data_IF_543309887422
#
_entry.id   IF_543309887422
#
_cell.length_a   1.000
_cell.length_b   1.000
_cell.length_c   1.000
_cell.angle_alpha   90.00
_cell.angle_beta   90.00
_cell.angle_gamma   90.00
#
_symmetry.space_group_name_H-M   'P 1'
#
loop_
_entity.id
_entity.type
_entity.pdbx_description
1 polymer ?
#
# COMPACT_ATOMS: atom_id res chain seq x y z
N UNK A 1 -5.55 -3.55 17.75
CA UNK A 1 -6.78 -3.05 17.30
C UNK A 1 -6.56 -3.59 15.77
N UNK A 2 -6.73 -4.74 14.56
CA UNK A 2 -6.97 -4.65 13.66
C UNK A 2 -7.77 -3.87 12.91
N UNK A 3 -6.78 -3.36 11.78
CA UNK A 3 -7.42 -2.00 11.02
C UNK A 3 -7.88 -2.87 9.89
N UNK A 4 -8.71 -2.96 9.01
CA UNK A 4 -9.53 -3.47 7.88
C UNK A 4 -9.40 -2.29 6.64
N UNK A 5 -9.07 -2.75 6.14
CA UNK A 5 -9.36 -1.89 4.53
C UNK A 5 -9.99 -2.29 3.25
N UNK A 6 -10.91 -1.75 2.36
CA UNK A 6 -11.65 -2.22 1.14
C UNK A 6 -10.53 -2.17 0.32
N UNK A 7 -9.47 -1.29 -0.03
CA UNK A 7 -8.69 -1.04 -1.50
C UNK A 7 -6.91 -1.35 -0.65
N UNK A 8 -6.55 -1.47 -1.69
CA UNK A 8 -4.86 -1.42 -1.74
C UNK A 8 -4.09 -0.13 -1.33
N UNK A 9 -4.89 0.95 -1.96
CA UNK A 9 -4.26 2.08 -2.07
C UNK A 9 -4.13 2.78 -0.58
N UNK A 10 -5.51 2.29 0.27
CA UNK A 10 -5.77 2.99 1.70
C UNK A 10 -5.00 1.97 2.60
N UNK A 11 -4.52 0.99 2.46
CA UNK A 11 -3.38 -0.07 3.05
C UNK A 11 -2.21 0.86 2.91
N UNK A 12 -1.64 1.07 1.62
CA UNK A 12 -0.58 1.90 1.49
C UNK A 12 -0.27 3.25 2.20
N UNK A 13 -1.51 4.03 2.41
CA UNK A 13 -1.37 5.19 2.90
C UNK A 13 -1.52 5.19 4.70
N UNK A 14 -1.94 4.10 5.17
CA UNK A 14 -1.47 3.61 6.68
C UNK A 14 -0.54 3.55 6.65
N UNK A 15 0.65 2.58 5.75
CA UNK A 15 1.74 2.29 6.10
C UNK A 15 2.85 3.44 5.59
N UNK A 16 2.62 4.37 4.94
CA UNK A 16 3.09 6.01 4.73
C UNK A 16 3.10 6.70 6.21
N UNK A 17 1.92 6.99 6.44
CA UNK A 17 1.38 7.59 7.57
C UNK A 17 2.56 6.90 8.79
N UNK A 18 1.95 5.63 9.12
CA UNK A 18 2.56 4.78 9.83
C UNK A 18 4.17 5.31 10.09
N UNK A 19 4.77 5.24 8.74
CA UNK A 19 6.31 5.21 8.73
C UNK A 19 6.63 6.97 8.97
N UNK A 20 5.73 8.02 8.61
CA UNK A 20 6.23 9.22 8.93
C UNK A 20 6.11 9.60 10.71
N UNK A 21 4.69 9.28 11.00
CA UNK A 21 4.73 8.97 12.61
C UNK A 21 5.86 8.93 13.03
N UNK A 22 6.32 7.73 12.58
CA UNK A 22 7.34 7.24 13.55
C UNK A 22 8.71 7.51 13.50
N UNK A 23 9.38 8.09 11.72
CA UNK A 23 10.51 8.40 11.92
C UNK A 23 10.15 10.08 10.80
N UNK A 24 10.24 11.19 11.66
CA UNK A 24 9.67 11.96 11.23
C UNK A 24 11.00 12.80 10.44
N UNK A 25 12.19 12.15 9.90
CA UNK A 25 12.93 12.68 9.45
C UNK A 25 12.78 11.95 7.73
N UNK A 26 12.17 11.30 7.72
CA UNK A 26 12.21 10.99 6.21
C UNK A 26 11.20 11.87 5.46
N UNK A 27 11.96 12.10 4.81
CA UNK A 27 11.61 13.25 3.65
C UNK A 27 11.08 13.35 2.42
N UNK A 28 10.76 11.27 1.38
CA UNK A 28 10.43 10.64 0.61
C UNK A 28 9.85 9.65 0.94
N UNK A 29 8.94 8.74 0.51
CA UNK A 29 8.68 7.49 0.43
C UNK A 29 7.62 7.39 -0.70
N UNK A 30 8.26 6.28 -1.77
CA UNK A 30 7.82 5.03 -2.58
C UNK A 30 7.25 4.10 -1.91
N UNK A 31 5.87 3.96 -2.13
CA UNK A 31 5.14 2.81 -1.52
C UNK A 31 4.81 1.78 -2.48
N UNK A 32 4.82 0.58 -2.53
CA UNK A 32 4.60 -0.24 -3.59
C UNK A 32 3.64 -1.34 -3.08
N UNK A 33 2.39 -1.91 -2.99
CA UNK A 33 1.72 -2.89 -2.40
C UNK A 33 1.15 -3.32 -3.51
N UNK A 34 1.09 -5.11 -3.64
CA UNK A 34 0.95 -5.63 -4.40
C UNK A 34 -0.65 -6.54 -3.92
N UNK A 35 -1.89 -6.66 -4.46
CA UNK A 35 -2.32 -7.63 -4.40
C UNK A 35 -2.22 -8.88 -5.52
N UNK A 36 -1.15 -10.31 -4.91
CA UNK A 36 -0.95 -11.19 -5.55
C UNK A 36 -2.72 -12.27 -5.80
N UNK A 37 -2.59 -12.45 -7.27
CA UNK A 37 -3.67 -13.25 -7.73
C UNK A 37 -5.62 -12.49 -7.52
N UNK A 38 -5.58 -11.43 -7.82
CA UNK A 38 -6.69 -10.54 -7.82
C UNK A 38 -7.93 -11.29 -8.52
N UNK A 39 -8.94 -11.11 -8.09
CA UNK A 39 -10.10 -11.68 -8.13
C UNK A 39 -10.63 -11.04 -9.49
N UNK A 40 -9.73 -10.81 -10.68
CA UNK A 40 -10.24 -9.99 -12.23
C UNK A 40 -10.10 -10.76 -13.15
N UNK A 41 -9.97 -12.41 -13.09
CA UNK A 41 -10.08 -13.24 -13.99
C UNK A 41 -9.00 -13.03 -15.10
N UNK A 42 -8.33 -14.14 -15.77
CA UNK A 42 -7.51 -14.31 -16.98
C UNK A 42 -6.70 -14.75 -16.35
N UNK A 43 -5.54 -14.68 -17.12
CA UNK A 43 -3.51 -14.95 -16.73
C UNK A 43 -3.13 -13.63 -16.43
N UNK A 44 -3.49 -13.45 -14.81
CA UNK A 44 -2.52 -12.20 -14.39
C UNK A 44 -1.96 -12.87 -13.02
N UNK A 45 -0.52 -12.11 -12.53
CA UNK A 45 -0.05 -12.67 -11.50
C UNK A 45 -0.16 -11.79 -10.15
N UNK A 46 -0.31 -10.50 -10.42
CA UNK A 46 -0.07 -9.71 -9.47
C UNK A 46 -1.22 -7.91 -10.07
N UNK A 47 -1.65 -6.88 -8.99
CA UNK A 47 -2.28 -5.73 -9.67
C UNK A 47 -1.22 -5.21 -8.66
N UNK A 48 -0.65 -4.26 -8.79
CA UNK A 48 -0.03 -2.83 -7.83
C UNK A 48 -0.20 -1.83 -7.91
N UNK A 49 -0.27 -1.08 -6.79
CA UNK A 49 -0.16 0.04 -6.73
C UNK A 49 0.82 0.95 -6.04
N UNK A 50 1.12 2.11 -6.85
CA UNK A 50 2.57 2.62 -6.52
C UNK A 50 1.86 4.04 -5.66
N UNK A 51 2.38 4.34 -4.39
CA UNK A 51 2.29 5.93 -4.47
C UNK A 51 3.26 6.38 -3.62
N UNK A 52 3.48 7.83 -3.75
CA UNK A 52 4.71 8.42 -3.64
C UNK A 52 4.27 9.93 -2.65
N UNK A 53 4.68 10.22 -1.39
CA UNK A 53 4.97 11.59 -0.84
C UNK A 53 6.07 11.55 0.06
#
# INVERSE_FOLDING_TARGET
MRVTQRTIERVSMNIMDALYARFPQIRHIRCTVSKLAPPLGGKLEKVSVVLEK
#
